data_IF_905771573521
#
_entry.id   IF_905771573521
#
_cell.length_a   1.000
_cell.length_b   1.000
_cell.length_c   1.000
_cell.angle_alpha   90.00
_cell.angle_beta   90.00
_cell.angle_gamma   90.00
#
_symmetry.space_group_name_H-M   'P 1'
#
loop_
_entity.id
_entity.type
_entity.pdbx_description
1 polymer ?
#
# COMPACT_ATOMS: atom_id res chain seq x y z
N UNK A 1 1.74 -17.55 -17.27
CA UNK A 1 2.03 -15.79 -17.53
C UNK A 1 1.13 -15.32 -16.58
N UNK A 2 1.63 -14.82 -15.59
CA UNK A 2 0.86 -14.04 -14.78
C UNK A 2 0.87 -12.62 -15.31
N UNK A 3 0.05 -11.97 -15.86
CA UNK A 3 -0.16 -10.80 -16.50
C UNK A 3 0.11 -9.49 -14.99
N UNK A 4 1.35 -9.27 -14.72
CA UNK A 4 1.26 -7.77 -14.25
C UNK A 4 0.32 -7.17 -14.75
N UNK A 5 -0.86 -6.77 -14.35
CA UNK A 5 -1.57 -5.49 -14.46
C UNK A 5 -0.81 -4.37 -13.66
N UNK A 6 -0.43 -3.37 -14.35
CA UNK A 6 -0.42 -2.01 -13.61
C UNK A 6 -0.63 -1.63 -12.34
N UNK A 7 -0.06 -1.73 -11.43
CA UNK A 7 -0.98 -0.55 -10.48
C UNK A 7 -1.36 0.47 -10.91
N UNK A 8 -2.95 0.77 -10.58
CA UNK A 8 -3.13 2.25 -11.15
C UNK A 8 -2.41 3.47 -10.64
N UNK A 9 -2.72 4.83 -11.00
CA UNK A 9 -1.39 5.63 -10.77
C UNK A 9 -2.53 6.47 -9.39
N UNK A 10 -1.07 7.32 -8.79
CA UNK A 10 -2.06 7.74 -7.90
C UNK A 10 -3.47 8.54 -8.21
N UNK A 11 -3.07 8.84 -9.46
CA UNK A 11 -4.57 9.95 -10.15
C UNK A 11 -5.48 9.09 -10.73
N UNK A 12 -5.34 7.96 -11.17
CA UNK A 12 -6.54 6.67 -11.13
C UNK A 12 -7.30 6.29 -9.92
N UNK A 13 -6.45 6.45 -8.62
CA UNK A 13 -7.11 5.71 -7.68
C UNK A 13 -7.19 6.78 -7.05
N UNK A 14 -7.47 8.22 -7.35
CA UNK A 14 -7.96 9.00 -6.67
C UNK A 14 -9.33 9.27 -7.82
N UNK A 15 -9.27 9.00 -9.24
CA UNK A 15 -10.39 9.07 -9.70
C UNK A 15 -11.50 8.03 -9.82
N UNK A 16 -10.71 6.70 -9.49
CA UNK A 16 -11.92 5.75 -8.95
C UNK A 16 -12.50 5.58 -7.88
N UNK A 17 -12.40 6.50 -6.91
CA UNK A 17 -12.50 6.50 -5.28
C UNK A 17 -12.09 5.19 -5.04
N UNK A 18 -10.47 4.67 -5.48
CA UNK A 18 -10.24 3.30 -4.98
C UNK A 18 -9.30 3.26 -3.96
N UNK A 19 -9.21 4.73 -3.09
CA UNK A 19 -8.53 4.62 -2.41
C UNK A 19 -8.95 3.96 -0.90
N UNK A 20 -7.84 4.05 0.25
CA UNK A 20 -8.30 3.53 1.20
C UNK A 20 -8.81 4.74 2.04
N UNK A 21 -9.51 4.31 2.98
CA UNK A 21 -10.18 5.61 3.97
C UNK A 21 -8.76 6.74 4.80
N UNK A 22 -8.52 5.57 5.39
CA UNK A 22 -7.15 6.19 5.96
C UNK A 22 -6.04 7.61 5.28
N UNK A 23 -6.31 7.32 3.79
CA UNK A 23 -5.80 8.61 3.18
C UNK A 23 -6.50 9.78 3.38
N UNK A 24 -8.14 9.57 3.38
CA UNK A 24 -9.00 10.84 4.03
C UNK A 24 -8.81 10.87 4.97
N UNK A 25 -8.51 10.43 5.97
CA UNK A 25 -8.32 10.51 7.57
C UNK A 25 -7.42 11.46 8.03
N UNK A 26 -6.43 10.43 7.04
CA UNK A 26 -4.92 11.44 7.32
C UNK A 26 -4.93 12.87 6.71
N UNK A 27 -5.66 12.93 5.74
CA UNK A 27 -5.58 14.54 4.98
C UNK A 27 -6.55 15.65 5.85
N UNK A 28 -7.16 14.95 6.67
CA UNK A 28 -8.36 15.56 7.59
C UNK A 28 -7.23 15.91 8.53
N UNK A 29 -6.95 14.94 9.17
CA UNK A 29 -5.89 15.64 10.50
C UNK A 29 -4.53 16.71 9.81
N UNK A 30 -4.03 16.30 8.69
CA UNK A 30 -3.14 16.93 8.53
C UNK A 30 -3.41 18.85 7.71
N UNK A 31 -4.84 18.79 6.76
CA UNK A 31 -4.85 19.75 6.07
C UNK A 31 -6.55 20.45 6.70
N UNK A 32 -7.06 20.09 8.01
CA UNK A 32 -8.64 20.66 8.33
C UNK A 32 -8.77 21.92 8.72
N UNK A 33 -7.74 22.74 8.81
CA UNK A 33 -8.05 24.15 8.31
C UNK A 33 -8.60 24.55 7.02
N UNK A 34 -7.96 23.70 5.47
CA UNK A 34 -8.62 24.24 4.21
C UNK A 34 -9.86 23.42 4.34
N UNK A 35 -10.59 22.39 5.46
CA UNK A 35 -12.26 22.16 5.13
C UNK A 35 -12.27 22.95 5.90
N UNK A 36 -12.05 24.18 6.58
CA UNK A 36 -12.96 25.47 7.32
C UNK A 36 -13.03 25.41 9.11
N UNK A 37 -12.09 24.26 9.36
CA UNK A 37 -11.91 24.18 10.77
C UNK A 37 -10.68 24.54 11.48
N UNK A 38 -10.40 24.99 12.89
CA UNK A 38 -9.63 25.43 13.61
C UNK A 38 -8.92 24.33 14.21
N UNK A 39 -9.42 23.32 14.22
CA UNK A 39 -9.23 22.37 15.60
C UNK A 39 -9.43 20.92 14.76
N UNK A 40 -8.62 19.96 15.16
CA UNK A 40 -9.37 18.39 15.30
C UNK A 40 -8.90 17.90 16.26
N UNK A 41 -9.34 16.87 16.60
CA UNK A 41 -9.25 15.88 17.02
C UNK A 41 -9.36 14.12 16.62
N UNK A 42 -8.53 13.23 16.83
CA UNK A 42 -9.21 11.79 16.04
C UNK A 42 -7.81 11.35 15.51
N UNK A 43 -7.89 10.50 14.65
CA UNK A 43 -9.08 9.51 14.44
C UNK A 43 -9.51 8.62 15.72
N UNK A 44 -10.71 8.44 16.18
CA UNK A 44 -10.97 7.38 16.81
C UNK A 44 -11.25 6.17 16.74
N UNK A 45 -10.31 5.15 17.76
CA UNK A 45 -10.74 3.98 17.40
C UNK A 45 -12.44 3.48 17.37
N UNK A 46 -13.30 4.31 18.09
CA UNK A 46 -14.59 3.57 18.19
C UNK A 46 -15.38 5.00 17.78
N UNK A 47 -16.33 4.58 17.20
CA UNK A 47 -17.87 6.06 17.20
C UNK A 47 -17.38 7.09 15.93
N UNK A 48 -17.64 8.11 15.65
CA UNK A 48 -17.09 9.11 14.24
C UNK A 48 -15.90 8.75 14.78
N UNK A 49 -14.86 9.33 13.70
CA UNK A 49 -13.71 9.39 13.29
C UNK A 49 -13.05 10.55 14.06
N UNK A 50 -13.37 11.78 14.13
CA UNK A 50 -13.29 12.97 14.57
C UNK A 50 -14.09 13.71 15.29
N UNK A 51 -13.77 14.80 15.94
CA UNK A 51 -14.18 15.93 16.68
C UNK A 51 -13.45 17.04 15.74
N UNK A 52 -14.29 18.17 15.14
CA UNK A 52 -13.63 18.99 14.36
C UNK A 52 -14.38 20.67 15.14
N UNK A 53 -13.55 21.60 15.09
CA UNK A 53 -13.68 22.91 15.89
C UNK A 53 -13.89 23.47 14.58
N UNK A 54 -15.27 24.29 14.72
CA UNK A 54 -16.02 24.69 13.90
C UNK A 54 -16.76 25.80 14.34
N UNK A 55 -17.06 27.19 13.93
CA UNK A 55 -17.76 28.14 14.95
C UNK A 55 -17.47 28.24 16.52
N UNK A 56 -16.83 27.70 16.82
CA UNK A 56 -16.45 27.89 18.47
C UNK A 56 -17.02 26.53 19.27
N UNK A 57 -17.71 25.57 18.44
CA UNK A 57 -17.93 24.56 19.02
C UNK A 57 -17.01 23.46 18.49
N UNK A 58 -16.89 22.94 19.05
CA UNK A 58 -16.84 21.15 18.63
C UNK A 58 -17.91 20.41 18.48
N UNK A 59 -17.85 19.66 17.50
CA UNK A 59 -18.58 19.01 16.39
C UNK A 59 -18.38 17.76 15.93
N UNK A 60 -19.33 16.26 15.97
CA UNK A 60 -18.62 15.08 14.95
C UNK A 60 -18.92 15.30 13.73
N UNK A 61 -17.68 14.20 13.67
CA UNK A 61 -17.38 14.12 11.82
C UNK A 61 -17.07 12.90 11.68
N UNK A 62 -17.84 12.56 10.53
CA UNK A 62 -17.39 11.24 9.51
C UNK A 62 -16.44 11.11 8.75
N UNK A 63 -15.28 10.28 8.60
CA UNK A 63 -14.63 10.50 7.21
C UNK A 63 -15.14 9.41 6.50
N UNK A 64 -15.06 9.50 5.13
CA UNK A 64 -16.10 8.06 3.91
C UNK A 64 -15.31 8.82 2.50
N UNK A 65 -15.06 7.76 1.89
CA UNK A 65 -14.30 7.86 0.57
C UNK A 65 -15.33 8.27 -0.23
N UNK A 66 -16.38 7.52 0.23
CA UNK A 66 -17.76 7.40 -0.58
C UNK A 66 -18.68 7.75 0.18
N UNK A 67 -20.21 8.65 -0.02
CA UNK A 67 -21.38 8.48 0.79
C UNK A 67 -22.07 6.92 1.04
N UNK A 68 -21.81 6.28 0.15
CA UNK A 68 -22.30 4.90 -0.05
C UNK A 68 -21.82 4.20 0.76
N UNK A 69 -20.20 4.52 1.69
CA UNK A 69 -19.64 3.82 2.76
C UNK A 69 -20.10 4.03 4.17
N UNK A 70 -20.92 5.12 4.31
CA UNK A 70 -21.72 5.11 5.46
C UNK A 70 -22.57 4.54 5.79
N UNK A 71 -23.79 3.98 4.48
CA UNK A 71 -24.30 2.91 4.54
C UNK A 71 -23.59 1.57 5.06
N UNK A 72 -22.78 1.35 4.04
CA UNK A 72 -22.43 -0.05 4.13
C UNK A 72 -22.06 -0.72 5.40
N UNK A 73 -21.49 0.71 5.77
CA UNK A 73 -20.38 0.22 7.52
C UNK A 73 -21.53 0.80 8.56
N UNK A 74 -23.06 0.72 8.40
CA UNK A 74 -24.43 0.83 9.24
C UNK A 74 -24.08 1.54 10.10
N UNK A 75 -23.41 2.91 10.21
CA UNK A 75 -23.38 4.35 10.93
C UNK A 75 -24.66 4.88 10.53
N UNK A 76 -25.48 4.60 9.65
CA UNK A 76 -26.90 5.31 9.71
C UNK A 76 -27.78 4.53 10.40
N UNK A 77 -27.30 3.59 11.12
CA UNK A 77 -28.44 2.52 11.88
C UNK A 77 -27.44 2.76 13.43
N UNK A 78 -26.59 3.14 13.76
CA UNK A 78 -25.80 2.95 14.64
C UNK A 78 -25.84 4.45 15.73
N UNK A 79 -26.37 4.41 17.23
CA UNK A 79 -26.84 5.37 17.98
C UNK A 79 -25.43 6.25 17.88
N UNK A 80 -24.37 5.60 18.18
CA UNK A 80 -22.99 6.02 18.26
C UNK A 80 -22.71 7.59 17.09
N UNK A 81 -23.51 7.46 16.08
CA UNK A 81 -23.43 8.21 15.26
C UNK A 81 -24.36 9.80 14.96
N UNK A 82 -25.43 9.46 16.01
CA UNK A 82 -27.00 10.32 15.97
C UNK A 82 -26.65 11.74 16.03
N UNK A 83 -25.26 12.23 16.19
CA UNK A 83 -24.54 13.08 16.75
C UNK A 83 -24.07 13.86 15.65
N UNK A 84 -23.63 13.13 14.35
CA UNK A 84 -22.69 12.97 13.62
C UNK A 84 -22.84 14.63 12.97
N UNK A 85 -22.22 15.73 12.34
CA UNK A 85 -22.77 17.00 12.08
C UNK A 85 -21.98 17.01 10.74
N UNK A 86 -20.96 16.53 10.60
CA UNK A 86 -20.61 16.19 9.34
C UNK A 86 -19.70 14.87 8.93
N UNK A 87 -20.73 14.70 7.58
CA UNK A 87 -19.95 13.98 6.69
C UNK A 87 -18.79 14.63 5.56
N UNK A 88 -17.57 14.10 5.50
CA UNK A 88 -16.33 14.47 5.13
C UNK A 88 -16.18 13.55 4.22
N UNK A 89 -16.13 14.34 2.57
CA UNK A 89 -15.94 12.79 1.50
C UNK A 89 -15.07 12.94 0.73
N UNK A 90 -14.08 12.35 0.04
CA UNK A 90 -13.11 11.98 -0.71
C UNK A 90 -13.68 12.30 -2.08
N UNK A 91 -14.85 11.89 -2.56
CA UNK A 91 -15.78 11.61 -3.81
C UNK A 91 -16.47 12.85 -4.04
N UNK A 92 -15.88 13.08 -5.42
CA UNK A 92 -16.99 14.38 -6.06
C UNK A 92 -18.41 13.72 -6.12
N UNK A 93 -19.32 12.70 -5.70
CA UNK A 93 -20.50 12.29 -6.06
C UNK A 93 -21.26 12.60 -4.97
N UNK A 94 -21.91 13.12 -5.65
CA UNK A 94 -23.50 14.39 -4.49
C UNK A 94 -24.00 12.97 -4.16
N UNK A 95 -24.65 13.12 -3.10
CA UNK A 95 -25.70 12.00 -2.55
C UNK A 95 -27.04 11.78 -3.15
N UNK A 96 -27.75 11.33 -3.40
CA UNK A 96 -29.09 11.53 -4.35
C UNK A 96 -30.31 11.83 -2.38
N UNK A 97 -31.80 12.60 -3.20
CA UNK A 97 -32.30 13.32 -2.01
C UNK A 97 -32.76 12.66 -1.02
N UNK A 98 -32.86 11.22 -1.09
CA UNK A 98 -33.34 10.12 -0.84
C UNK A 98 -32.39 9.59 0.42
N UNK A 99 -31.24 9.54 -0.15
CA UNK A 99 -30.24 9.20 0.84
C UNK A 99 -29.79 10.59 1.99
N UNK A 100 -29.92 12.01 1.25
CA UNK A 100 -29.59 12.81 2.15
C UNK A 100 -30.93 13.18 3.54
N UNK A 101 -31.61 12.07 4.24
CA UNK A 101 -32.05 11.97 5.09
C UNK A 101 -31.54 11.10 6.23
N UNK A 102 -30.83 10.36 5.59
CA UNK A 102 -30.02 9.58 6.60
C UNK A 102 -28.43 9.59 6.71
N UNK A 103 -27.83 10.72 6.24
CA UNK A 103 -26.95 11.57 6.09
C UNK A 103 -26.34 12.54 7.37
N UNK A 104 -25.56 12.69 7.92
CA UNK A 104 -24.69 13.82 8.39
C UNK A 104 -25.62 15.10 7.70
N UNK A 105 -26.20 16.33 8.45
CA UNK A 105 -26.85 17.13 8.08
C UNK A 105 -25.57 18.21 7.03
N UNK A 106 -24.41 18.05 7.47
CA UNK A 106 -23.09 18.86 6.47
C UNK A 106 -22.55 18.04 6.02
N UNK A 107 -22.42 17.96 4.24
CA UNK A 107 -21.21 17.44 3.61
C UNK A 107 -20.59 18.08 3.11
N UNK A 108 -18.94 17.83 3.35
CA UNK A 108 -17.76 18.73 2.87
C UNK A 108 -17.50 17.34 1.91
N UNK A 109 -16.92 18.05 0.78
CA UNK A 109 -16.14 17.56 -0.36
C UNK A 109 -14.92 18.04 0.20
N UNK A 110 -13.87 16.68 0.27
CA UNK A 110 -12.66 17.15 -0.45
C UNK A 110 -12.10 17.44 -1.38
N UNK A 111 -11.29 18.90 -1.78
CA UNK A 111 -10.52 18.98 -2.85
C UNK A 111 -9.74 18.13 -3.29
N UNK A 112 -10.66 17.28 -4.72
CA UNK A 112 -9.62 16.36 -4.87
C UNK A 112 -7.83 16.66 -5.94
N UNK A 113 -7.95 17.84 -6.69
CA UNK A 113 -6.90 18.23 -6.93
C UNK A 113 -6.42 18.66 -5.84
N UNK A 114 -5.94 19.40 -4.76
CA UNK A 114 -5.39 19.65 -3.85
C UNK A 114 -5.16 18.11 -2.66
N UNK A 115 -5.78 17.38 -2.94
CA UNK A 115 -5.66 15.95 -2.38
C UNK A 115 -4.98 15.04 -2.93
N UNK A 116 -4.81 15.16 -4.39
CA UNK A 116 -3.81 14.10 -5.04
C UNK A 116 -2.53 14.70 -4.98
N UNK A 117 -2.61 15.98 -4.96
CA UNK A 117 -0.70 16.88 -4.96
C UNK A 117 -0.30 16.15 -3.25
N UNK A 118 -1.26 16.46 -2.43
CA UNK A 118 -1.37 15.77 -1.04
C UNK A 118 -0.50 14.48 -0.93
N UNK A 119 -1.55 13.69 -1.55
CA UNK A 119 -1.44 12.05 -1.77
C UNK A 119 -0.17 11.30 -2.19
N UNK A 120 0.16 12.17 -3.28
CA UNK A 120 1.70 11.95 -3.55
C UNK A 120 2.71 12.13 -3.20
N UNK A 121 2.25 13.11 -2.28
CA UNK A 121 3.89 13.49 -1.13
C UNK A 121 3.82 12.36 -0.41
N UNK A 122 2.58 12.26 0.18
CA UNK A 122 2.09 11.47 1.89
C UNK A 122 2.39 9.78 1.76
N UNK A 123 2.47 9.72 -0.19
CA UNK A 123 2.39 7.97 -0.09
C UNK A 123 3.50 7.55 -0.51
N UNK A 124 4.55 8.36 -1.02
CA UNK A 124 5.56 8.33 -1.68
C UNK A 124 6.87 7.30 -1.04
N UNK A 125 6.98 7.48 0.71
CA UNK A 125 7.75 6.24 1.32
C UNK A 125 6.74 4.99 1.57
N UNK A 126 5.76 4.99 1.22
CA UNK A 126 4.35 3.66 1.28
C UNK A 126 5.15 3.27 -0.14
N UNK A 127 4.97 3.71 -0.91
CA UNK A 127 5.11 3.65 -2.65
C UNK A 127 6.18 3.47 -3.05
N UNK A 128 7.46 3.76 -2.39
CA UNK A 128 9.18 3.48 -2.16
C UNK A 128 9.01 1.77 -2.25
N UNK A 129 8.46 1.86 -0.37
CA UNK A 129 8.57 0.40 0.28
C UNK A 129 8.31 -0.91 -0.38
N UNK A 130 6.97 -0.53 -1.17
CA UNK A 130 5.88 -1.44 -2.07
C UNK A 130 6.91 -2.15 -3.59
N UNK A 131 7.17 -0.70 -3.95
CA UNK A 131 8.61 -0.67 -4.93
C UNK A 131 9.79 -1.47 -4.93
N UNK A 132 10.28 -1.21 -3.86
CA UNK A 132 11.45 -2.01 -3.47
C UNK A 132 10.86 -3.68 -3.03
N UNK A 133 9.74 -3.58 -2.63
CA UNK A 133 9.41 -5.09 -2.15
C UNK A 133 9.48 -6.07 -3.73
N UNK A 134 8.73 -4.61 -4.64
CA UNK A 134 8.26 -5.84 -6.07
C UNK A 134 10.02 -5.72 -7.21
N UNK A 135 10.57 -4.64 -6.64
CA UNK A 135 12.13 -5.43 -7.66
C UNK A 135 12.87 -6.05 -6.69
N UNK A 136 12.84 -6.11 -5.31
CA UNK A 136 13.44 -7.45 -4.98
C UNK A 136 13.41 -8.83 -5.01
N UNK A 137 11.89 -8.88 -4.79
CA UNK A 137 10.82 -10.14 -6.03
C UNK A 137 10.97 -10.20 -6.86
N UNK A 138 11.49 -9.61 -7.88
CA UNK A 138 12.19 -9.75 -9.03
C UNK A 138 13.37 -10.41 -8.80
N UNK A 139 14.52 -9.63 -8.48
CA UNK A 139 15.70 -9.59 -8.31
C UNK A 139 15.81 -11.04 -7.46
N UNK A 140 15.11 -11.65 -6.40
CA UNK A 140 15.03 -13.09 -6.28
C UNK A 140 14.98 -14.00 -6.86
N UNK A 141 13.24 -14.11 -7.50
CA UNK A 141 13.11 -15.05 -8.70
C UNK A 141 14.14 -15.46 -9.60
N UNK A 142 15.04 -14.16 -9.93
CA UNK A 142 16.35 -14.73 -11.03
C UNK A 142 17.50 -15.15 -9.89
N UNK A 143 17.60 -14.98 -9.03
CA UNK A 143 18.58 -15.24 -8.07
C UNK A 143 18.06 -17.10 -7.83
N UNK A 144 17.43 -17.05 -7.43
CA UNK A 144 16.82 -18.98 -7.08
C UNK A 144 16.67 -19.32 -8.47
N UNK A 145 16.41 -18.84 -9.38
CA UNK A 145 15.98 -19.11 -10.95
C UNK A 145 17.77 -19.78 -11.33
N UNK A 146 19.35 -18.79 -11.47
CA UNK A 146 20.44 -19.46 -11.53
C UNK A 146 20.88 -20.49 -10.29
N UNK A 147 20.06 -20.24 -9.33
CA UNK A 147 21.09 -21.49 -7.96
C UNK A 147 20.42 -22.67 -8.62
N UNK A 148 19.03 -22.81 -8.83
CA UNK A 148 18.28 -24.10 -9.79
C UNK A 148 19.08 -24.88 -11.12
N UNK A 149 19.88 -23.61 -11.49
CA UNK A 149 20.79 -24.21 -12.95
C UNK A 149 22.10 -25.07 -12.68
N UNK A 150 22.53 -24.48 -11.58
CA UNK A 150 23.88 -24.86 -10.83
C UNK A 150 24.12 -25.53 -10.00
N UNK A 151 22.32 -26.12 -9.41
CA UNK A 151 22.63 -26.56 -7.90
C UNK A 151 23.22 -28.06 -8.36
N UNK A 152 23.81 -28.86 -7.83
CA UNK A 152 24.49 -30.20 -8.38
C UNK A 152 23.97 -31.50 -8.08
N UNK A 153 22.53 -31.21 -7.17
CA UNK A 153 21.52 -31.82 -6.57
C UNK A 153 20.38 -31.89 -7.40
N UNK A 154 20.14 -30.84 -8.10
CA UNK A 154 18.95 -31.02 -9.12
C UNK A 154 18.38 -31.96 -9.59
N UNK A 155 18.99 -33.11 -9.75
CA UNK A 155 18.37 -34.47 -10.24
C UNK A 155 18.45 -35.32 -9.40
N UNK A 156 18.42 -35.50 -7.93
CA UNK A 156 18.27 -36.17 -7.15
C UNK A 156 16.87 -36.59 -6.39
N UNK A 157 16.12 -37.68 -7.57
CA UNK A 157 15.01 -38.42 -7.29
C UNK A 157 14.42 -38.44 -5.61
N UNK A 158 13.81 -37.88 -5.27
CA UNK A 158 12.70 -37.66 -4.27
C UNK A 158 13.23 -37.89 -3.11
N UNK A 159 15.07 -37.20 -2.54
CA UNK A 159 15.35 -36.95 -1.69
C UNK A 159 15.38 -35.52 -0.95
N UNK A 160 14.90 -35.34 -0.12
CA UNK A 160 14.48 -34.08 0.40
C UNK A 160 16.06 -33.60 0.78
N UNK A 161 16.61 -32.44 0.06
CA UNK A 161 18.08 -32.40 0.04
C UNK A 161 18.23 -31.57 1.70
N UNK A 162 19.25 -32.67 2.24
CA UNK A 162 20.11 -32.75 3.52
C UNK A 162 20.04 -31.31 3.75
N UNK A 163 21.08 -30.31 3.43
CA UNK A 163 21.72 -28.70 3.61
C UNK A 163 20.62 -27.97 3.04
N UNK A 164 19.83 -28.29 2.52
CA UNK A 164 18.86 -26.72 2.29
C UNK A 164 17.43 -26.23 2.17
N UNK A 165 17.17 -24.78 2.64
CA UNK A 165 15.71 -24.69 2.86
C UNK A 165 15.42 -23.74 1.44
N UNK A 166 16.24 -23.91 0.44
CA UNK A 166 16.33 -23.44 -1.11
C UNK A 166 16.51 -24.53 -2.38
N UNK A 167 15.79 -25.47 -2.37
CA UNK A 167 15.88 -26.53 -3.32
C UNK A 167 14.82 -25.97 -4.24
N UNK A 168 14.57 -26.64 -5.19
CA UNK A 168 13.86 -26.29 -6.38
C UNK A 168 12.12 -26.74 -6.29
N UNK A 169 12.55 -27.55 -4.99
CA UNK A 169 10.86 -28.09 -4.62
C UNK A 169 9.92 -26.85 -3.85
N UNK A 170 11.00 -26.17 -3.64
CA UNK A 170 9.74 -24.60 -3.04
C UNK A 170 9.45 -24.09 -4.40
N UNK A 171 9.90 -23.58 -5.56
CA UNK A 171 9.29 -22.97 -6.59
C UNK A 171 10.90 -22.79 -7.14
N UNK A 172 10.11 -22.50 -8.81
CA UNK A 172 11.06 -22.49 -9.91
C UNK A 172 11.81 -21.40 -10.40
N UNK A 173 11.83 -20.26 -8.93
CA UNK A 173 12.50 -18.93 -9.17
C UNK A 173 11.57 -18.09 -10.30
N UNK A 174 10.06 -18.94 -10.16
CA UNK A 174 8.77 -17.80 -10.36
C UNK A 174 8.82 -16.57 -9.79
N UNK A 175 8.24 -15.23 -10.27
CA UNK A 175 8.14 -13.98 -10.08
C UNK A 175 6.98 -14.37 -8.71
N UNK A 176 7.48 -13.94 -7.25
CA UNK A 176 6.32 -13.63 -6.25
C UNK A 176 6.79 -15.69 -5.34
N UNK A 177 7.51 -16.31 -5.92
CA UNK A 177 8.07 -17.86 -5.78
C UNK A 177 9.27 -17.79 -5.04
N UNK A 178 9.68 -16.77 -5.01
CA UNK A 178 11.48 -16.89 -4.54
C UNK A 178 11.09 -17.01 -2.86
N UNK A 179 11.65 -18.72 -2.32
CA UNK A 179 11.85 -18.95 -1.13
C UNK A 179 12.01 -17.70 0.05
N UNK A 180 11.65 -17.40 1.14
CA UNK A 180 12.33 -15.97 2.18
C UNK A 180 14.16 -15.66 1.93
N UNK A 181 14.80 -17.21 1.74
CA UNK A 181 16.11 -16.72 1.63
C UNK A 181 16.81 -15.72 0.25
N UNK A 182 15.68 -16.04 -0.71
CA UNK A 182 16.13 -15.66 -2.20
C UNK A 182 15.92 -14.14 -2.08
N UNK A 183 14.70 -13.82 -0.88
CA UNK A 183 14.26 -12.42 -0.72
C UNK A 183 15.23 -11.99 0.15
N UNK A 184 16.00 -12.73 0.76
CA UNK A 184 16.82 -11.69 1.84
C UNK A 184 17.84 -11.53 1.00
N UNK A 185 18.27 -12.40 0.00
CA UNK A 185 19.83 -11.87 -0.69
C UNK A 185 19.30 -11.31 -1.25
N UNK A 186 18.24 -11.40 -2.52
CA UNK A 186 18.21 -10.04 -2.90
C UNK A 186 17.56 -8.36 -2.50
N UNK A 187 17.72 -8.44 -0.91
CA UNK A 187 17.66 -7.19 -0.71
C UNK A 187 19.46 -7.05 -0.69
N UNK A 188 19.83 -7.92 0.56
CA UNK A 188 21.43 -7.51 0.78
C UNK A 188 22.11 -7.23 -1.13
N UNK A 189 22.19 -8.07 -1.53
CA UNK A 189 22.84 -7.25 -3.39
C UNK A 189 22.56 -6.25 -3.49
N UNK A 190 21.08 -5.63 -3.64
CA UNK A 190 20.54 -4.58 -4.14
C UNK A 190 21.38 -3.13 -2.98
N UNK A 191 21.37 -3.17 -1.71
CA UNK A 191 22.12 -2.67 -1.00
C UNK A 191 23.53 -2.98 -1.76
N UNK A 192 24.07 -3.91 -1.44
CA UNK A 192 25.36 -3.99 -1.63
C UNK A 192 25.89 -3.44 -3.28
N UNK A 193 25.28 -3.42 -4.26
CA UNK A 193 25.37 -2.81 -5.33
C UNK A 193 25.04 -1.21 -5.56
N UNK A 194 24.92 -0.57 -4.16
CA UNK A 194 24.83 0.75 -4.05
C UNK A 194 23.45 1.39 -5.00
N UNK A 195 22.47 0.29 -5.64
CA UNK A 195 21.39 0.35 -6.45
C UNK A 195 20.09 1.13 -5.09
N UNK A 196 20.23 0.49 -4.11
CA UNK A 196 19.38 1.35 -2.89
C UNK A 196 19.46 3.02 -2.24
N UNK A 197 20.79 3.58 -2.92
CA UNK A 197 20.83 5.04 -2.24
C UNK A 197 19.88 5.94 -2.79
N UNK A 198 18.49 5.27 -3.82
CA UNK A 198 17.77 6.46 -4.48
C UNK A 198 16.24 5.98 -3.75
N UNK A 199 16.26 4.87 -2.86
CA UNK A 199 15.28 4.51 -2.58
C UNK A 199 14.26 3.47 -3.98
N UNK A 200 14.99 3.73 -5.05
CA UNK A 200 14.27 3.12 -6.49
C UNK A 200 15.38 2.36 -7.13
N UNK A 201 16.01 0.87 -6.98
CA UNK A 201 16.70 0.15 -7.54
C UNK A 201 16.40 0.10 -8.98
N UNK A 202 17.39 1.05 -10.04
CA UNK A 202 17.18 0.86 -11.58
C UNK A 202 17.48 -0.92 -12.11
N UNK A 203 16.52 -1.77 -11.77
CA UNK A 203 16.86 -3.00 -12.94
C UNK A 203 17.43 -2.92 -13.50
N UNK A 204 17.44 -2.34 -14.42
CA UNK A 204 18.37 -2.21 -15.93
C UNK A 204 19.67 -2.28 -15.35
N UNK A 205 20.02 -1.29 -14.52
CA UNK A 205 21.47 -1.61 -14.02
C UNK A 205 22.07 -2.96 -13.23
N UNK A 206 21.20 -3.65 -13.03
CA UNK A 206 21.06 -5.12 -12.62
C UNK A 206 22.10 -5.95 -14.22
N UNK A 207 23.46 -6.33 -13.74
CA UNK A 207 23.93 -7.22 -14.97
C UNK A 207 23.71 -8.49 -14.47
N UNK A 208 23.13 -9.01 -15.22
CA UNK A 208 23.07 -10.73 -15.04
C UNK A 208 24.14 -11.32 -14.57
N UNK A 209 25.26 -10.97 -14.91
CA UNK A 209 26.55 -11.51 -14.34
C UNK A 209 26.85 -11.66 -12.92
N UNK A 210 26.67 -10.11 -12.58
CA UNK A 210 26.94 -9.83 -11.11
C UNK A 210 26.04 -10.58 -9.96
N UNK A 211 24.64 -10.70 -10.66
CA UNK A 211 23.53 -11.34 -9.75
C UNK A 211 24.06 -13.06 -9.58
N UNK A 212 24.39 -13.32 -10.50
CA UNK A 212 24.84 -14.70 -10.89
C UNK A 212 26.67 -15.08 -10.33
N UNK A 213 27.28 -14.22 -10.13
CA UNK A 213 28.47 -14.34 -9.07
C UNK A 213 27.90 -14.43 -7.59
N UNK A 214 27.04 -13.45 -7.24
CA UNK A 214 26.45 -12.82 -6.21
C UNK A 214 26.08 -14.29 -5.43
N UNK A 215 25.09 -14.85 -6.30
CA UNK A 215 24.46 -16.24 -5.74
C UNK A 215 25.22 -17.02 -5.20
N UNK A 216 26.37 -17.45 -6.45
CA UNK A 216 27.68 -18.27 -6.22
C UNK A 216 28.37 -18.07 -4.95
N UNK A 217 28.72 -16.81 -4.74
CA UNK A 217 29.28 -16.59 -3.60
C UNK A 217 28.58 -16.87 -2.71
N UNK A 218 27.65 -16.75 -2.28
CA UNK A 218 26.74 -16.52 -1.02
C UNK A 218 25.66 -17.94 -1.14
N UNK A 219 26.06 -19.11 -1.28
CA UNK A 219 25.14 -20.94 -1.84
C UNK A 219 24.39 -21.07 -0.37
N UNK A 220 23.17 -21.08 -0.26
CA UNK A 220 22.41 -21.58 0.48
C UNK A 220 22.77 -22.71 1.42
N UNK A 221 22.96 -22.85 2.34
CA UNK A 221 23.17 -23.74 3.85
C UNK A 221 24.19 -23.30 4.23
N UNK A 222 25.48 -22.19 4.13
CA UNK A 222 26.32 -21.60 4.77
C UNK A 222 26.52 -20.47 5.40
#
# INVERSE_FOLDING_TARGET
>A
MVELRPQPSPAEQVNEDALQERWAQQYLKEEFTRLGFTKVEGPFNRGPDYRVFHKRRWLWAEVETQWKNYFKHGHHENPAFDDVEYLILLSSETPSPDALAYLPPRILHIDRQHFLAWYEKAAAPELLGKEFGARAAIVAGAMQHHWTTICSDVDRDDATCPDCDSCGYFGGGEFGEATPFYQDMAARFLISTGLSDTGRPDLRKVKAASLEQFVEEHPPGE
#
